data_IF_416340702886
#
_entry.id   IF_416340702886
#
_cell.length_a   1.000
_cell.length_b   1.000
_cell.length_c   1.000
_cell.angle_alpha   90.00
_cell.angle_beta   90.00
_cell.angle_gamma   90.00
#
_symmetry.space_group_name_H-M   'P 1'
#
loop_
_entity.id
_entity.type
_entity.pdbx_description
1 polymer ?
#
# COMPACT_ATOMS: atom_id res chain seq x y z
N UNK A 1 -14.43 -1.68 -7.46
CA UNK A 1 -13.72 -2.70 -7.77
C UNK A 1 -12.78 -2.12 -9.34
N UNK A 2 -12.14 -2.27 -9.69
CA UNK A 2 -12.03 -1.77 -11.55
C UNK A 2 -12.48 -3.15 -11.71
N UNK A 3 -12.48 -2.61 -12.71
CA UNK A 3 -13.29 -3.88 -14.11
C UNK A 3 -12.21 -4.80 -14.66
N UNK A 4 -12.21 -6.41 -14.39
CA UNK A 4 -11.68 -7.27 -14.77
C UNK A 4 -10.57 -7.19 -16.37
N UNK A 5 -11.38 -6.10 -17.15
CA UNK A 5 -10.63 -5.83 -18.43
C UNK A 5 -9.49 -4.64 -17.98
N UNK A 6 -9.47 -3.65 -17.08
CA UNK A 6 -8.60 -3.08 -16.74
C UNK A 6 -7.47 -3.96 -15.87
N UNK A 7 -7.51 -4.69 -15.42
CA UNK A 7 -6.59 -5.41 -14.65
C UNK A 7 -5.54 -6.15 -15.53
N UNK A 8 -6.23 -7.31 -17.03
CA UNK A 8 -5.80 -7.67 -17.26
C UNK A 8 -4.80 -6.15 -18.53
N UNK A 9 -5.54 -5.18 -18.62
CA UNK A 9 -4.57 -4.27 -19.63
C UNK A 9 -3.77 -4.36 -18.48
N UNK A 10 -3.39 -3.71 -17.31
CA UNK A 10 -2.61 -3.18 -15.98
C UNK A 10 -1.50 -4.42 -16.09
N UNK A 11 -2.34 -5.37 -15.99
CA UNK A 11 -0.45 -6.59 -16.43
C UNK A 11 0.02 -6.21 -17.61
N UNK A 12 -0.79 -6.39 -18.53
CA UNK A 12 -0.22 -6.64 -20.20
C UNK A 12 1.12 -5.46 -19.59
N UNK A 13 0.60 -4.03 -19.07
CA UNK A 13 1.36 -2.73 -19.45
C UNK A 13 2.78 -3.02 -18.22
N UNK A 14 2.70 -3.57 -17.00
CA UNK A 14 3.38 -3.75 -16.25
C UNK A 14 4.71 -5.01 -16.64
N UNK A 15 4.01 -5.94 -17.73
CA UNK A 15 5.19 -6.51 -18.64
C UNK A 15 5.76 -6.28 -19.34
N UNK A 16 5.05 -5.55 -20.03
CA UNK A 16 6.06 -4.48 -21.11
C UNK A 16 7.28 -3.62 -20.67
N UNK A 17 7.33 -2.92 -19.11
CA UNK A 17 7.77 -2.40 -18.54
C UNK A 17 8.75 -3.27 -18.35
N UNK A 18 8.33 -4.14 -17.64
CA UNK A 18 9.59 -5.07 -17.01
C UNK A 18 10.43 -5.43 -18.13
N UNK A 19 9.91 -6.17 -18.99
CA UNK A 19 10.32 -6.41 -20.30
C UNK A 19 11.49 -5.66 -21.04
N UNK A 20 10.92 -3.84 -21.13
CA UNK A 20 11.94 -3.02 -21.82
C UNK A 20 13.40 -2.65 -20.35
N UNK A 21 12.88 -2.73 -18.90
CA UNK A 21 13.71 -1.96 -18.22
C UNK A 21 14.34 -3.13 -17.21
N UNK A 22 13.98 -4.36 -17.66
CA UNK A 22 14.70 -5.77 -16.75
C UNK A 22 14.58 -5.38 -15.37
N UNK A 23 12.96 -5.13 -15.09
CA UNK A 23 12.60 -4.22 -13.71
C UNK A 23 11.82 -5.41 -12.79
N UNK A 24 11.52 -5.53 -12.12
CA UNK A 24 10.84 -6.49 -11.25
C UNK A 24 9.18 -5.45 -9.95
N UNK A 25 8.61 -5.12 -11.31
CA UNK A 25 6.77 -4.26 -11.01
C UNK A 25 5.83 -5.52 -10.88
N UNK A 26 5.40 -5.34 -10.02
CA UNK A 26 4.03 -6.02 -9.97
C UNK A 26 2.98 -5.48 -10.08
N UNK A 27 2.88 -4.75 -9.76
CA UNK A 27 1.36 -3.64 -9.81
C UNK A 27 1.44 -2.48 -10.70
N UNK A 28 0.70 -1.78 -10.98
CA UNK A 28 0.71 -0.12 -11.61
C UNK A 28 0.97 0.67 -10.91
N UNK A 29 0.48 0.72 -10.06
CA UNK A 29 0.52 1.57 -8.65
C UNK A 29 2.30 1.82 -8.39
N UNK A 30 3.07 0.88 -8.64
CA UNK A 30 4.27 1.06 -8.71
C UNK A 30 5.26 2.21 -9.65
N UNK A 31 4.40 2.27 -10.79
CA UNK A 31 4.82 3.40 -11.24
C UNK A 31 4.67 4.95 -10.93
N UNK A 32 3.87 4.87 -10.27
CA UNK A 32 3.84 6.30 -9.15
C UNK A 32 4.62 7.18 -8.96
N UNK A 33 6.16 6.16 -8.85
CA UNK A 33 7.26 6.56 -8.04
C UNK A 33 8.12 7.15 -9.53
N UNK A 34 7.39 7.50 -10.82
CA UNK A 34 7.70 7.67 -11.75
C UNK A 34 9.23 7.53 -12.67
N UNK A 35 9.99 6.67 -12.04
CA UNK A 35 11.41 6.59 -12.24
C UNK A 35 11.37 5.61 -13.33
N UNK A 36 10.54 4.98 -13.40
CA UNK A 36 10.16 4.16 -14.56
C UNK A 36 9.87 4.37 -16.17
N UNK A 37 8.80 5.67 -15.74
CA UNK A 37 8.92 6.37 -17.00
C UNK A 37 10.60 7.60 -17.57
N UNK A 38 11.28 7.66 -16.42
CA UNK A 38 12.19 8.86 -17.02
C UNK A 38 13.00 7.66 -17.67
N UNK A 39 13.57 6.44 -17.36
CA UNK A 39 14.41 5.71 -18.03
C UNK A 39 13.40 5.02 -19.26
N UNK A 40 12.25 4.95 -19.40
CA UNK A 40 11.68 4.29 -21.06
C UNK A 40 11.87 5.75 -21.60
N UNK A 41 11.80 6.84 -21.53
CA UNK A 41 12.28 8.12 -21.99
C UNK A 41 13.37 8.12 -22.44
N UNK A 42 14.64 8.02 -21.92
CA UNK A 42 15.71 7.35 -22.05
C UNK A 42 15.85 6.33 -22.88
N UNK A 43 15.49 5.59 -22.82
CA UNK A 43 15.34 4.25 -23.71
C UNK A 43 15.14 4.95 -25.11
N UNK A 44 13.98 6.27 -24.87
CA UNK A 44 13.90 6.28 -26.30
C UNK A 44 14.70 7.32 -27.11
N UNK A 45 15.11 7.83 -26.26
CA UNK A 45 16.08 9.19 -26.52
C UNK A 45 17.22 9.28 -25.55
N UNK A 46 18.61 8.69 -26.39
CA UNK A 46 19.61 8.01 -25.08
C UNK A 46 19.90 9.84 -24.48
N UNK A 47 20.14 9.39 -23.28
CA UNK A 47 20.55 11.07 -22.74
C UNK A 47 19.69 12.36 -22.54
N UNK A 48 18.26 12.01 -23.27
CA UNK A 48 17.15 12.51 -23.14
C UNK A 48 16.59 13.21 -21.74
N UNK A 49 17.23 12.23 -20.42
CA UNK A 49 17.12 12.68 -19.02
C UNK A 49 18.28 12.58 -18.55
N UNK A 50 18.25 13.35 -17.40
CA UNK A 50 19.53 12.67 -16.26
C UNK A 50 18.93 12.00 -15.48
N UNK A 51 19.33 10.96 -15.27
CA UNK A 51 19.05 9.91 -14.75
C UNK A 51 19.67 9.33 -13.50
N UNK A 52 20.70 10.34 -13.39
CA UNK A 52 21.81 10.67 -12.03
C UNK A 52 20.60 11.23 -10.87
N UNK A 53 19.91 12.03 -11.49
CA UNK A 53 19.19 12.89 -10.16
C UNK A 53 17.71 12.22 -9.99
N UNK A 54 17.32 11.07 -10.68
CA UNK A 54 16.25 10.25 -10.60
C UNK A 54 16.42 9.54 -9.24
N UNK A 55 15.49 8.95 -8.44
CA UNK A 55 15.63 8.17 -7.70
C UNK A 55 14.90 7.09 -7.70
N UNK A 56 15.21 5.73 -8.06
CA UNK A 56 14.92 4.28 -8.41
C UNK A 56 14.32 3.50 -7.44
N UNK A 57 14.88 3.57 -6.45
CA UNK A 57 14.10 3.12 -5.30
C UNK A 57 13.76 4.71 -4.41
N UNK A 58 12.37 4.37 -4.00
CA UNK A 58 12.11 5.13 -2.97
C UNK A 58 10.72 4.94 -2.39
N UNK A 59 10.65 5.12 -1.14
CA UNK A 59 9.23 5.63 -0.52
C UNK A 59 8.38 6.38 0.17
N UNK A 60 9.19 7.82 -0.57
CA UNK A 60 8.69 9.20 -0.30
C UNK A 60 8.00 9.89 -1.47
N UNK A 61 6.89 10.60 -1.03
CA UNK A 61 5.92 11.19 -1.87
C UNK A 61 6.55 12.51 -2.85
N UNK A 62 7.57 12.77 -2.04
CA UNK A 62 8.99 13.91 -2.56
C UNK A 62 9.78 13.39 -3.42
N UNK A 63 10.09 12.01 -3.43
CA UNK A 63 10.88 11.75 -4.02
C UNK A 63 10.18 11.47 -5.45
N UNK A 64 8.93 10.82 -5.39
CA UNK A 64 8.71 10.71 -6.76
C UNK A 64 7.83 11.75 -7.44
N UNK A 65 7.17 12.96 -6.68
CA UNK A 65 7.47 14.38 -7.13
C UNK A 65 8.00 14.64 -8.33
N UNK A 66 9.48 15.08 -7.13
CA UNK A 66 11.00 15.17 -8.05
C UNK A 66 10.67 14.56 -10.02
N UNK A 67 11.14 12.91 -9.42
CA UNK A 67 10.82 12.04 -10.67
C UNK A 67 9.87 12.84 -11.86
N UNK A 68 8.69 12.89 -11.63
CA UNK A 68 7.60 13.19 -12.46
C UNK A 68 8.35 14.53 -13.11
N UNK A 69 8.95 15.64 -12.38
CA UNK A 69 9.32 17.08 -12.80
C UNK A 69 10.65 16.73 -13.37
N UNK A 70 11.53 15.84 -13.59
CA UNK A 70 12.50 15.58 -14.25
C UNK A 70 12.29 14.94 -15.54
N UNK A 71 10.84 14.17 -15.39
CA UNK A 71 10.10 13.72 -16.92
C UNK A 71 9.37 14.40 -17.43
N UNK A 72 8.56 15.80 -16.58
CA UNK A 72 8.15 17.43 -17.61
C UNK A 72 9.24 17.88 -18.19
N UNK A 73 10.09 18.34 -17.33
CA UNK A 73 11.67 18.85 -17.92
C UNK A 73 11.80 18.21 -19.25
N UNK A 74 12.26 17.13 -19.50
CA UNK A 74 12.31 16.30 -20.92
C UNK A 74 11.12 15.89 -21.44
N UNK A 75 9.81 15.92 -21.39
CA UNK A 75 9.18 16.19 -22.41
C UNK A 75 8.78 17.65 -22.96
N UNK A 76 8.98 18.62 -21.86
CA UNK A 76 9.15 19.60 -22.44
C UNK A 76 10.30 20.55 -23.44
N UNK A 77 11.56 19.38 -23.15
CA UNK A 77 12.56 19.53 -24.55
C UNK A 77 12.51 19.05 -25.62
N UNK A 78 11.66 17.96 -25.49
CA UNK A 78 11.30 17.06 -26.57
C UNK A 78 10.30 17.37 -27.28
N UNK A 79 9.70 18.47 -26.71
CA UNK A 79 8.22 18.58 -27.41
C UNK A 79 6.87 17.86 -27.43
N UNK A 80 7.14 16.66 -25.99
CA UNK A 80 5.92 16.52 -25.90
C UNK A 80 5.03 16.67 -25.22
N UNK A 81 3.22 16.61 -26.05
CA UNK A 81 2.46 17.30 -25.85
C UNK A 81 1.23 16.52 -24.51
N UNK A 82 2.30 15.91 -23.50
CA UNK A 82 1.66 14.62 -22.54
C UNK A 82 1.31 15.25 -21.49
N UNK A 83 0.30 15.61 -20.90
CA UNK A 83 -0.08 16.21 -19.42
C UNK A 83 0.06 14.86 -18.19
N UNK A 84 0.27 15.02 -17.14
CA UNK A 84 0.55 14.22 -16.25
C UNK A 84 -0.46 14.69 -14.29
N UNK A 85 -1.29 13.86 -14.58
CA UNK A 85 -2.30 14.01 -13.16
C UNK A 85 -1.02 14.04 -12.01
N UNK A 86 -0.55 14.95 -11.50
CA UNK A 86 0.75 14.92 -10.69
C UNK A 86 -0.09 14.14 -9.34
N UNK A 87 -1.42 15.21 -8.96
CA UNK A 87 -1.34 15.00 -7.51
C UNK A 87 -2.00 13.60 -7.03
N UNK A 88 -2.64 13.10 -8.18
CA UNK A 88 -3.08 11.56 -7.78
C UNK A 88 -2.35 10.71 -8.06
N UNK A 89 -1.61 11.12 -9.41
CA UNK A 89 -0.50 9.60 -9.48
C UNK A 89 0.32 8.96 -8.84
N UNK A 90 1.45 10.27 -7.84
CA UNK A 90 2.14 9.81 -7.14
C UNK A 90 1.53 9.72 -5.76
N UNK A 91 0.32 9.25 -5.73
CA UNK A 91 -0.22 8.49 -4.46
C UNK A 91 -0.88 7.03 -4.65
N UNK A 92 -0.18 6.81 -5.71
CA UNK A 92 -0.69 4.95 -6.29
C UNK A 92 -2.28 5.06 -6.74
N UNK A 93 -3.02 6.52 -7.22
CA UNK A 93 -4.16 6.10 -7.45
C UNK A 93 -4.27 5.16 -9.19
N UNK A 94 -4.95 4.21 -8.45
CA UNK A 94 -4.78 2.75 -10.02
C UNK A 94 -5.15 3.42 -11.18
N UNK A 95 -6.05 4.30 -11.11
CA UNK A 95 -6.99 4.48 -12.32
C UNK A 95 -6.16 5.52 -13.46
N UNK A 96 -5.80 6.85 -12.44
CA UNK A 96 -4.50 7.76 -13.17
C UNK A 96 -3.56 6.58 -13.47
N UNK A 97 -2.88 5.62 -12.58
CA UNK A 97 -1.76 5.28 -12.84
C UNK A 97 -1.97 4.56 -14.56
N UNK A 98 -3.32 4.16 -14.48
CA UNK A 98 -3.32 2.95 -15.43
C UNK A 98 -4.00 3.93 -16.92
N UNK A 99 -4.24 5.21 -16.53
CA UNK A 99 -4.86 5.89 -17.89
C UNK A 99 -2.98 6.66 -18.66
N UNK A 100 -2.25 7.09 -17.78
CA UNK A 100 -1.14 7.58 -17.68
C UNK A 100 -0.34 6.33 -18.24
N UNK A 101 -0.21 5.42 -17.76
CA UNK A 101 0.60 4.54 -18.59
C UNK A 101 0.04 3.67 -20.02
N UNK A 102 -1.24 3.89 -19.92
CA UNK A 102 -1.65 3.20 -21.46
C UNK A 102 -1.40 4.67 -22.59
N UNK A 103 -1.46 6.09 -21.77
CA UNK A 103 -0.96 7.14 -22.47
C UNK A 103 0.37 7.28 -23.35
N UNK A 104 1.11 6.89 -22.13
CA UNK A 104 2.93 6.73 -22.42
C UNK A 104 3.19 5.44 -23.22
N UNK A 105 2.53 4.56 -23.19
CA UNK A 105 2.49 3.22 -23.55
C UNK A 105 2.54 3.48 -25.59
N UNK A 106 1.20 4.06 -25.65
CA UNK A 106 0.98 4.42 -27.05
C UNK A 106 1.76 4.99 -27.78
N UNK A 107 2.09 6.38 -26.77
CA UNK A 107 3.38 7.20 -27.76
C UNK A 107 4.58 6.85 -27.61
N UNK A 108 5.30 5.68 -26.94
CA UNK A 108 6.18 4.79 -27.00
C UNK A 108 6.60 3.69 -28.31
N UNK A 109 5.30 3.94 -28.63
CA UNK A 109 4.90 2.53 -29.93
C UNK A 109 5.07 3.76 -30.95
N UNK A 110 4.56 4.60 -30.74
CA UNK A 110 4.29 5.55 -32.36
C UNK A 110 5.55 5.78 -32.46
N UNK A 111 6.77 6.19 -31.38
CA UNK A 111 7.87 6.25 -31.57
C UNK A 111 8.77 5.45 -32.46
N UNK A 112 8.68 4.32 -31.96
CA UNK A 112 8.95 3.19 -32.52
C UNK A 112 8.80 2.86 -33.83
N UNK A 113 7.56 3.07 -34.10
CA UNK A 113 6.98 2.87 -35.34
C UNK A 113 7.62 3.81 -36.09
N UNK A 114 7.82 5.41 -36.13
CA UNK A 114 8.02 6.35 -36.89
C UNK A 114 9.82 5.96 -36.89
N UNK A 115 10.75 5.22 -36.14
CA UNK A 115 12.00 4.60 -36.47
C UNK A 115 12.20 3.50 -37.46
N UNK A 116 10.72 3.14 -37.90
CA UNK A 116 10.86 1.59 -38.75
C UNK A 116 10.90 0.37 -37.66
N UNK A 117 10.21 1.19 -36.65
CA UNK A 117 10.20 -0.34 -35.85
C UNK A 117 11.37 -0.91 -34.97
N UNK A 118 12.65 -0.37 -35.60
CA UNK A 118 13.80 -0.76 -35.20
C UNK A 118 14.47 0.33 -33.78
N UNK A 119 13.86 0.18 -32.87
CA UNK A 119 14.74 0.41 -31.24
C UNK A 119 15.78 0.26 -31.61
N UNK A 120 16.84 1.22 -32.19
CA UNK A 120 18.23 0.68 -32.00
C UNK A 120 18.56 0.67 -30.58
N UNK A 121 17.88 -0.35 -29.91
CA UNK A 121 18.67 -0.68 -28.42
C UNK A 121 20.19 -1.55 -28.56
N UNK A 122 21.06 -1.84 -29.41
CA UNK A 122 22.17 -1.82 -29.43
C UNK A 122 22.86 -1.40 -28.84
N UNK A 123 23.41 -1.68 -27.47
CA UNK A 123 23.78 -1.06 -26.24
C UNK A 123 23.18 -0.46 -25.10
N UNK A 124 22.04 -0.03 -25.41
CA UNK A 124 21.49 0.37 -24.36
C UNK A 124 20.84 -0.65 -23.12
N UNK A 125 21.71 -1.19 -22.13
CA UNK A 125 21.87 -1.79 -21.00
C UNK A 125 21.04 -1.10 -19.69
N UNK A 126 19.32 -1.55 -19.62
CA UNK A 126 18.38 -0.86 -18.62
C UNK A 126 19.14 -0.42 -17.26
N UNK A 127 19.62 -2.01 -17.01
CA UNK A 127 20.76 -2.32 -15.33
C UNK A 127 21.70 -1.32 -15.30
N UNK A 128 22.61 -1.15 -16.22
CA UNK A 128 23.62 -0.19 -16.63
C UNK A 128 23.58 1.25 -16.67
N UNK A 129 22.61 1.84 -17.26
CA UNK A 129 22.04 3.14 -17.47
C UNK A 129 21.67 3.59 -15.75
N UNK A 130 21.21 2.91 -14.96
CA UNK A 130 20.54 2.75 -13.29
C UNK A 130 21.76 2.67 -12.67
N UNK A 131 22.68 2.64 -12.68
CA UNK A 131 23.64 1.87 -11.90
C UNK A 131 22.97 0.51 -11.43
N UNK A 132 22.68 -0.09 -11.75
CA UNK A 132 22.36 -1.37 -11.28
C UNK A 132 21.19 -1.34 -10.00
N UNK A 133 20.81 -0.09 -9.87
CA UNK A 133 19.63 0.03 -9.16
C UNK A 133 18.14 -0.40 -9.38
N UNK A 134 17.67 -0.73 -8.44
CA UNK A 134 16.01 -1.78 -8.68
C UNK A 134 14.77 -0.53 -8.72
N UNK A 135 14.02 -0.65 -9.69
CA UNK A 135 12.97 0.12 -9.63
C UNK A 135 12.45 -0.27 -8.58
N UNK A 136 12.11 -0.11 -7.47
CA UNK A 136 11.35 -0.06 -6.34
C UNK A 136 10.71 0.86 -5.53
N UNK A 137 9.68 0.61 -4.73
CA UNK A 137 9.01 1.65 -4.04
C UNK A 137 9.33 0.61 -2.59
N UNK A 138 10.07 1.25 -1.98
CA UNK A 138 11.12 0.65 -0.38
C UNK A 138 11.96 1.60 -0.12
N UNK A 139 12.92 1.01 0.95
CA UNK A 139 13.93 1.96 1.49
C UNK A 139 14.84 1.41 0.35
N UNK A 140 15.85 1.69 -0.01
CA UNK A 140 17.25 1.19 -0.53
C UNK A 140 17.82 0.34 0.28
N UNK A 141 17.77 -1.00 -0.61
CA UNK A 141 17.77 -2.16 0.39
C UNK A 141 19.57 -2.13 -0.09
N UNK A 142 20.63 -1.73 1.09
CA UNK A 142 22.11 -1.38 0.52
C UNK A 142 22.54 -3.24 0.04
N UNK A 143 22.69 -2.76 -1.38
CA UNK A 143 23.34 -3.89 -1.88
C UNK A 143 24.75 -3.46 -1.71
N UNK A 144 25.44 -4.03 -0.91
CA UNK A 144 26.97 -3.69 -0.65
C UNK A 144 27.75 -4.04 -1.88
N UNK A 145 28.15 -2.97 -2.34
CA UNK A 145 29.01 -2.73 -3.31
C UNK A 145 30.66 -2.88 -2.47
N UNK A 146 31.39 -3.83 -2.54
CA UNK A 146 32.44 -3.55 -2.32
C UNK A 146 33.88 -2.88 -2.81
N UNK A 147 33.75 -1.48 -1.97
CA UNK A 147 35.11 -1.02 -1.36
C UNK A 147 34.79 0.18 -0.34
N UNK A 148 35.85 -0.04 0.74
CA UNK A 148 36.08 1.19 1.44
C UNK A 148 35.97 0.95 3.12
N UNK A 149 36.76 0.49 3.83
CA UNK A 149 36.32 0.06 5.30
C UNK A 149 36.23 1.21 6.27
N UNK A 150 35.31 1.27 6.46
CA UNK A 150 35.27 2.17 7.91
C UNK A 150 33.97 2.18 8.85
N UNK A 151 32.70 2.10 7.81
CA UNK A 151 31.43 2.27 8.56
C UNK A 151 30.41 1.03 8.87
N UNK A 152 31.55 -0.17 8.90
CA UNK A 152 30.56 -1.36 8.69
C UNK A 152 30.43 -2.15 10.21
N UNK A 153 31.33 -1.62 11.18
CA UNK A 153 30.65 -1.61 12.88
C UNK A 153 28.98 -1.26 13.44
N UNK A 154 29.28 0.10 13.18
CA UNK A 154 28.25 1.45 13.70
C UNK A 154 26.94 0.58 13.00
N UNK A 155 27.17 0.33 11.98
CA UNK A 155 25.26 -0.41 11.05
C UNK A 155 25.20 -1.30 11.59
N UNK A 156 26.20 -2.42 11.71
CA UNK A 156 25.79 -3.94 12.84
C UNK A 156 25.25 -3.68 13.70
N UNK A 157 25.42 -3.09 14.58
CA UNK A 157 24.89 -2.52 15.83
C UNK A 157 23.73 -1.97 16.16
N UNK A 158 23.59 -0.94 15.00
CA UNK A 158 21.94 -1.02 14.60
C UNK A 158 21.22 -1.50 14.07
N UNK A 159 21.59 -2.05 13.23
CA UNK A 159 20.74 -3.76 12.76
C UNK A 159 20.18 -4.41 13.89
N UNK A 160 21.50 -4.77 14.85
CA UNK A 160 21.31 -6.37 15.90
C UNK A 160 20.48 -5.03 16.61
N UNK A 161 20.50 -3.91 17.07
CA UNK A 161 19.98 -3.13 17.99
C UNK A 161 17.99 -3.10 17.72
N UNK A 162 17.84 -2.57 16.26
CA UNK A 162 16.63 -2.84 15.68
C UNK A 162 15.98 -3.77 15.92
N UNK A 163 16.65 -5.24 15.18
CA UNK A 163 16.69 -7.02 15.06
C UNK A 163 15.68 -7.12 16.36
N UNK A 164 16.86 -6.78 17.33
CA UNK A 164 16.23 -7.26 19.02
C UNK A 164 14.81 -6.46 19.59
N UNK A 165 14.66 -5.25 18.82
CA UNK A 165 13.42 -4.35 19.45
C UNK A 165 12.69 -5.18 18.69
N UNK A 166 12.69 -5.42 17.09
CA UNK A 166 11.53 -6.41 16.83
C UNK A 166 11.29 -7.87 16.93
N UNK A 167 12.30 -8.09 18.00
CA UNK A 167 12.14 -9.92 18.35
C UNK A 167 11.27 -9.64 19.55
N UNK A 168 11.51 -8.41 20.36
CA UNK A 168 10.82 -8.34 21.61
C UNK A 168 9.35 -8.57 21.35
N UNK A 169 9.29 -7.05 20.45
CA UNK A 169 7.74 -6.71 20.07
C UNK A 169 7.07 -8.28 19.50
N UNK A 170 7.70 -9.11 18.76
CA UNK A 170 6.66 -10.60 18.07
C UNK A 170 6.61 -11.20 19.24
N UNK A 171 7.52 -11.05 20.03
CA UNK A 171 7.25 -11.97 21.09
C UNK A 171 6.03 -11.56 21.94
N UNK A 172 6.01 -10.38 21.96
CA UNK A 172 4.77 -9.97 23.19
C UNK A 172 3.31 -9.93 22.23
N UNK A 173 3.44 -9.98 20.95
CA UNK A 173 2.44 -10.34 19.23
C UNK A 173 1.90 -11.73 19.90
N UNK A 174 3.33 -12.63 19.83
CA UNK A 174 3.12 -13.96 19.98
C UNK A 174 2.36 -14.29 21.16
N UNK A 175 2.64 -13.99 22.49
CA UNK A 175 2.43 -13.88 24.03
C UNK A 175 0.73 -13.70 24.12
N UNK A 176 0.45 -12.19 23.13
CA UNK A 176 -0.83 -11.74 23.06
C UNK A 176 -1.99 -12.79 22.53
N UNK A 177 -1.33 -13.45 21.40
CA UNK A 177 -2.43 -14.15 20.49
C UNK A 177 -2.33 -15.90 21.03
N UNK A 178 -1.49 -16.46 22.02
CA UNK A 178 -1.61 -17.47 22.92
C UNK A 178 -2.79 -17.31 23.84
N UNK A 179 -2.97 -15.72 24.07
CA UNK A 179 -3.41 -15.33 25.46
C UNK A 179 -5.53 -15.39 24.85
N UNK A 180 -5.13 -14.88 23.79
CA UNK A 180 -6.91 -15.04 23.11
C UNK A 180 -7.12 -15.97 22.67
N UNK A 181 -6.10 -17.12 22.07
CA UNK A 181 -6.92 -18.36 21.31
C UNK A 181 -6.96 -18.89 22.63
N UNK A 182 -6.44 -19.17 23.80
CA UNK A 182 -6.73 -19.56 25.00
C UNK A 182 -8.14 -18.87 25.48
N UNK A 183 -8.41 -17.68 25.40
CA UNK A 183 -9.95 -17.27 25.41
C UNK A 183 -10.56 -17.65 24.03
N UNK A 184 -10.44 -17.33 23.56
CA UNK A 184 -11.45 -18.29 22.09
C UNK A 184 -11.34 -19.96 22.52
N UNK A 185 -10.94 -20.49 22.38
CA UNK A 185 -11.22 -21.62 22.58
C UNK A 185 -11.82 -22.13 23.85
N UNK A 186 -11.73 -21.33 25.33
CA UNK A 186 -12.65 -21.22 26.06
C UNK A 186 -13.85 -21.05 25.88
N UNK A 187 -14.50 -20.02 25.02
CA UNK A 187 -15.47 -19.66 24.77
C UNK A 187 -16.11 -20.82 23.93
N UNK A 188 -15.48 -21.45 22.80
CA UNK A 188 -15.83 -22.41 22.18
C UNK A 188 -16.02 -23.70 22.75
N UNK A 189 -15.17 -23.88 23.81
CA UNK A 189 -15.79 -25.46 24.37
C UNK A 189 -17.04 -24.71 25.29
N UNK A 190 -17.15 -23.79 25.86
CA UNK A 190 -18.93 -23.32 26.44
C UNK A 190 -19.88 -24.03 25.36
N UNK A 191 -19.95 -23.24 24.39
CA UNK A 191 -21.00 -23.02 23.45
C UNK A 191 -20.84 -24.64 22.95
N UNK A 192 -19.75 -25.75 22.57
CA UNK A 192 -20.15 -27.11 22.09
C UNK A 192 -20.82 -27.63 23.31
N UNK A 193 -20.72 -26.87 24.94
CA UNK A 193 -20.98 -28.18 25.51
C UNK A 193 -22.81 -27.76 25.81
N UNK A 194 -22.96 -26.54 25.45
CA UNK A 194 -24.01 -25.72 25.11
C UNK A 194 -24.80 -26.21 24.05
N UNK A 195 -24.31 -26.47 22.88
CA UNK A 195 -24.96 -27.05 22.24
C UNK A 195 -25.17 -28.48 22.39
N UNK A 196 -24.51 -29.59 22.81
CA UNK A 196 -24.56 -31.22 23.10
C UNK A 196 -26.09 -30.99 23.73
N UNK A 197 -26.24 -29.58 25.17
CA UNK A 197 -27.25 -29.84 25.84
C UNK A 197 -28.59 -29.96 25.01
N UNK A 198 -28.67 -28.53 24.02
CA UNK A 198 -29.35 -28.57 23.36
C UNK A 198 -29.87 -29.67 22.08
N UNK A 199 -29.03 -29.94 21.55
CA UNK A 199 -29.57 -31.76 21.31
C UNK A 199 -30.06 -32.43 21.76
N UNK A 200 -29.87 -32.91 22.87
CA UNK A 200 -30.41 -34.08 24.20
C UNK A 200 -31.88 -33.61 24.65
N UNK A 201 -32.42 -32.36 24.73
CA UNK A 201 -33.82 -31.67 25.13
C UNK A 201 -34.52 -31.49 23.82
N UNK A 202 -35.73 -32.81 23.22
CA UNK A 202 -36.72 -32.59 22.03
C UNK A 202 -37.99 -31.21 22.61
N UNK A 203 -37.88 -31.12 23.60
CA UNK A 203 -38.32 -29.74 24.23
C UNK A 203 -38.13 -28.65 24.77
N UNK A 204 -38.57 -27.33 24.49
CA UNK A 204 -38.35 -25.53 24.29
C UNK A 204 -37.29 -25.68 26.01
N UNK A 205 -38.45 -26.77 26.67
CA UNK A 205 -37.85 -26.57 28.49
C UNK A 205 -36.63 -26.99 28.37
N UNK A 206 -35.34 -26.35 28.07
CA UNK A 206 -33.76 -26.39 28.37
C UNK A 206 -33.64 -25.87 29.89
N UNK A 207 -33.17 -26.53 30.58
CA UNK A 207 -32.83 -26.18 31.53
C UNK A 207 -32.28 -25.15 32.01
N UNK A 208 -32.77 -23.94 31.98
CA UNK A 208 -31.66 -22.89 31.97
C UNK A 208 -30.81 -22.27 33.27
N UNK A 209 -31.28 -23.92 33.92
CA UNK A 209 -30.02 -23.27 35.29
C UNK A 209 -28.53 -24.06 34.52
N UNK A 210 -28.76 -25.53 33.50
CA UNK A 210 -27.41 -25.77 33.64
C UNK A 210 -26.94 -25.03 32.13
N UNK A 211 -27.54 -24.32 31.33
CA UNK A 211 -26.94 -23.36 30.38
C UNK A 211 -26.25 -22.38 31.33
N UNK A 212 -27.11 -21.70 32.08
CA UNK A 212 -26.45 -20.91 33.46
C UNK A 212 -25.17 -21.41 34.18
N UNK A 213 -25.50 -23.25 34.03
CA UNK A 213 -23.83 -23.27 34.79
C UNK A 213 -22.68 -23.12 34.46
N UNK A 214 -23.07 -23.58 32.92
CA UNK A 214 -21.80 -23.60 31.95
C UNK A 214 -21.65 -22.27 31.20
N UNK A 215 -22.69 -21.21 31.35
CA UNK A 215 -22.06 -19.81 31.45
C UNK A 215 -21.33 -18.66 32.35
N UNK A 216 -21.09 -19.54 33.93
CA UNK A 216 -20.84 -18.92 35.19
C UNK A 216 -19.44 -19.39 35.12
N UNK A 217 -18.92 -20.77 34.94
CA UNK A 217 -17.88 -21.60 35.51
C UNK A 217 -16.80 -20.57 34.74
N UNK A 218 -15.35 -20.77 35.91
CA UNK A 218 -14.55 -20.10 35.86
C UNK A 218 -13.08 -20.81 35.41
N UNK A 219 -12.33 -20.44 35.23
CA UNK A 219 -10.81 -20.68 35.22
C UNK A 219 -10.16 -19.51 34.99
N UNK A 220 -8.99 -20.05 35.72
CA UNK A 220 -8.07 -19.52 35.94
C UNK A 220 -7.54 -18.46 35.01
N UNK A 221 -7.55 -16.96 34.75
CA UNK A 221 -6.74 -16.30 34.40
C UNK A 221 -8.07 -15.49 33.33
N UNK A 222 -9.41 -15.85 33.63
CA UNK A 222 -10.70 -15.27 32.69
C UNK A 222 -11.56 -14.24 33.69
N UNK A 223 -11.62 -13.39 33.95
CA UNK A 223 -12.81 -12.41 34.48
C UNK A 223 -14.20 -12.58 33.96
N UNK A 224 -14.98 -13.03 34.94
CA UNK A 224 -16.39 -12.58 34.78
C UNK A 224 -16.73 -11.35 34.61
N UNK A 225 -17.72 -10.99 33.46
CA UNK A 225 -18.47 -9.97 33.37
C UNK A 225 -18.99 -9.66 34.94
N UNK A 226 -18.16 -8.34 35.43
CA UNK A 226 -18.59 -7.78 36.43
C UNK A 226 -20.12 -7.65 36.74
N UNK A 227 -20.88 -8.39 37.86
CA UNK A 227 -21.89 -8.21 38.16
C UNK A 227 -23.26 -6.87 38.08
N UNK A 228 -23.68 -7.03 36.74
CA UNK A 228 -24.74 -5.77 36.40
C UNK A 228 -25.56 -5.54 37.81
N UNK A 229 -24.96 -4.56 38.64
CA UNK A 229 -25.82 -4.12 39.46
C UNK A 229 -25.54 -2.45 38.72
N UNK A 230 -26.33 -1.78 38.71
CA UNK A 230 -27.11 -0.66 38.22
C UNK A 230 -26.00 0.36 38.63
N UNK A 231 -25.47 1.23 37.82
CA UNK A 231 -25.12 2.75 38.09
C UNK A 231 -23.81 2.31 38.44
N UNK A 232 -22.91 2.88 37.80
CA UNK A 232 -21.71 3.85 37.53
C UNK A 232 -21.47 4.57 35.96
N UNK A 233 -21.60 5.74 35.78
CA UNK A 233 -21.28 6.55 34.59
C UNK A 233 -19.91 6.72 34.76
N UNK A 234 -19.41 6.46 33.12
CA UNK A 234 -18.37 6.75 32.70
C UNK A 234 -18.87 6.77 30.96
N UNK A 235 -18.32 8.40 30.46
CA UNK A 235 -18.26 8.92 29.31
C UNK A 235 -18.01 7.85 28.11
N UNK A 236 -18.94 7.57 27.05
CA UNK A 236 -18.84 7.23 25.76
C UNK A 236 -18.91 8.53 24.95
N UNK A 237 -17.76 9.08 23.56
CA UNK A 237 -17.52 9.91 23.07
C UNK A 237 -18.82 9.92 22.31
N UNK A 238 -19.75 10.86 22.10
CA UNK A 238 -20.52 11.02 20.83
C UNK A 238 -20.80 10.95 19.71
N UNK A 239 -20.95 9.61 18.66
CA UNK A 239 -21.59 10.30 17.37
C UNK A 239 -21.64 11.49 17.48
N UNK A 240 -20.91 11.93 16.07
CA UNK A 240 -20.50 13.16 15.32
C UNK A 240 -21.67 12.82 13.90
N UNK A 241 -22.65 13.38 14.11
CA UNK A 241 -23.92 13.84 12.67
C UNK A 241 -23.23 14.50 11.77
N UNK A 242 -23.65 14.43 10.67
CA UNK A 242 -22.97 14.89 9.46
C UNK A 242 -23.68 17.07 9.29
N UNK A 243 -22.69 17.41 8.29
CA UNK A 243 -22.83 18.78 8.56
C UNK A 243 -24.43 19.34 7.76
N UNK A 244 -24.67 20.52 8.04
CA UNK A 244 -25.83 21.61 7.82
C UNK A 244 -25.87 21.86 6.11
N UNK A 245 -26.89 21.73 5.40
CA UNK A 245 -27.31 22.40 4.41
C UNK A 245 -27.14 24.09 4.18
N UNK A 246 -26.84 24.70 3.27
CA UNK A 246 -26.99 25.99 3.20
C UNK A 246 -29.02 26.57 2.78
N UNK A 247 -29.38 27.63 3.60
CA UNK A 247 -30.74 28.06 3.49
C UNK A 247 -30.53 29.22 3.10
N UNK A 248 -31.58 30.04 1.82
CA UNK A 248 -31.34 31.13 1.78
C UNK A 248 -31.98 32.16 2.66
N UNK A 249 -32.00 33.03 2.77
CA UNK A 249 -32.87 34.72 3.03
C UNK A 249 -32.89 35.41 2.21
N UNK A 250 -34.57 35.61 1.78
CA UNK A 250 -35.53 36.07 0.92
C UNK A 250 -35.62 37.54 1.87
N UNK A 251 -35.35 38.81 1.12
CA UNK A 251 -36.00 39.83 0.79
C UNK A 251 -36.85 40.60 1.63
N UNK A 252 -37.26 41.83 1.20
CA UNK A 252 -37.43 43.09 1.51
C UNK A 252 -36.96 43.91 3.03
N UNK A 253 -37.20 44.69 2.71
CA UNK A 253 -38.01 46.13 2.30
C UNK A 253 -36.57 47.94 2.41
N UNK A 254 -36.88 48.82 1.81
CA UNK A 254 -37.62 49.46 1.28
C UNK A 254 -36.55 50.63 0.77
N UNK A 255 -36.88 51.74 -0.12
CA UNK A 255 -37.02 52.92 -0.38
C UNK A 255 -35.66 53.82 -0.98
N UNK A 256 -36.24 54.04 -2.11
CA UNK A 256 -35.25 55.50 -2.45
C UNK A 256 -34.39 55.27 -3.65
#
# INVERSE_FOLDING_TARGET
MAPLAELLIAKKLVRWVNRALQAHINHIEELSSGAAYCQLLDLLFVNSVPLNEVRFTSNQIVHFKNNFHILLKAFKALGIPIKIPLHHIVRGDFHENLCFAKRFYKFFREVEKGRGGKLDTKGYNPRLRRNYELISIGTPTIEVCHQGTQTSMELLQIVEEEKAKLEVAAGEIANSKVTMRQERDFYLRKLTQIEKLARGHTTINMASKDVLKILYQTEPGFALPAKATEAETESDPKPNPNPKPPTPSDAANSEQ
#
